data_IF_589898676503
#
_entry.id   IF_589898676503
#
_cell.length_a   1.000
_cell.length_b   1.000
_cell.length_c   1.000
_cell.angle_alpha   90.00
_cell.angle_beta   90.00
_cell.angle_gamma   90.00
#
_symmetry.space_group_name_H-M   'P 1'
#
loop_
_entity.id
_entity.type
_entity.pdbx_description
1 polymer ?
#
# COMPACT_ATOMS: atom_id res chain seq x y z
N UNK A 1 5.07 37.08 6.14
CA UNK A 1 5.09 36.78 4.11
C UNK A 1 5.18 35.48 4.29
N UNK A 2 4.98 34.83 3.33
CA UNK A 2 4.76 33.35 2.63
C UNK A 2 5.69 32.85 1.88
N UNK A 3 6.36 33.60 1.67
CA UNK A 3 7.63 33.82 0.63
C UNK A 3 8.52 31.99 0.58
N UNK A 4 8.63 30.82 1.15
CA UNK A 4 8.58 29.84 1.17
C UNK A 4 7.90 28.51 0.67
N UNK A 5 6.29 29.45 0.51
CA UNK A 5 5.64 28.47 0.47
C UNK A 5 5.57 28.54 -0.96
N UNK A 6 6.02 29.63 -1.12
CA UNK A 6 6.03 29.74 -3.36
C UNK A 6 6.70 29.64 -3.73
N UNK A 7 8.17 29.24 -3.27
CA UNK A 7 9.07 28.89 -3.78
C UNK A 7 9.23 27.48 -4.08
N UNK A 8 8.61 26.40 -2.68
CA UNK A 8 8.33 25.12 -2.70
C UNK A 8 7.10 24.28 -3.59
N UNK A 9 6.38 25.37 -4.20
CA UNK A 9 5.55 25.16 -5.18
C UNK A 9 5.91 25.52 -6.36
N UNK A 10 6.23 26.57 -7.03
CA UNK A 10 7.02 27.00 -8.27
C UNK A 10 8.44 25.93 -8.63
N UNK A 11 8.68 25.43 -7.80
CA UNK A 11 10.03 24.01 -7.55
C UNK A 11 9.39 23.05 -8.23
N UNK A 12 8.39 22.68 -7.45
CA UNK A 12 7.01 21.20 -7.09
C UNK A 12 6.70 21.58 -8.73
N UNK A 13 5.97 22.59 -9.33
CA UNK A 13 5.73 22.60 -10.61
C UNK A 13 6.96 22.40 -11.80
N UNK A 14 7.78 23.42 -11.68
CA UNK A 14 8.66 23.17 -12.54
C UNK A 14 9.66 21.53 -12.71
N UNK A 15 9.53 20.51 -12.07
CA UNK A 15 9.95 19.09 -11.59
C UNK A 15 9.12 18.77 -12.32
N UNK A 16 7.80 18.36 -11.84
CA UNK A 16 6.87 17.71 -12.81
C UNK A 16 6.62 18.30 -13.96
N UNK A 17 6.59 19.67 -14.35
CA UNK A 17 6.53 19.87 -15.82
C UNK A 17 7.95 18.85 -16.86
N UNK A 18 9.01 19.42 -15.91
CA UNK A 18 10.19 18.51 -16.90
C UNK A 18 10.45 16.99 -16.82
N UNK A 19 10.17 16.62 -15.87
CA UNK A 19 10.37 15.00 -15.47
C UNK A 19 9.07 14.31 -15.72
N UNK A 20 7.96 14.86 -15.25
CA UNK A 20 6.39 14.48 -15.46
C UNK A 20 6.40 14.02 -13.98
N UNK A 21 5.31 13.88 -13.50
CA UNK A 21 4.56 13.32 -12.32
C UNK A 21 6.04 11.94 -12.66
N UNK A 22 6.71 11.74 -11.16
CA UNK A 22 7.57 10.59 -11.10
C UNK A 22 6.68 9.35 -11.33
N UNK A 23 7.03 8.46 -12.58
CA UNK A 23 6.22 7.54 -12.71
C UNK A 23 6.48 6.42 -11.83
N UNK A 24 5.79 5.49 -11.08
CA UNK A 24 6.42 4.75 -10.26
C UNK A 24 6.71 3.79 -10.73
N UNK A 25 7.94 3.88 -11.37
CA UNK A 25 8.54 2.77 -12.26
C UNK A 25 8.28 1.37 -11.75
N UNK A 26 7.37 0.60 -12.08
CA UNK A 26 7.30 -0.68 -11.28
C UNK A 26 8.18 -1.93 -11.72
N UNK A 27 9.76 -1.54 -12.47
CA UNK A 27 10.59 -2.03 -12.34
C UNK A 27 11.43 -1.37 -11.58
N UNK A 28 11.37 -0.42 -11.51
CA UNK A 28 12.12 0.33 -9.97
C UNK A 28 11.64 0.17 -8.24
N UNK A 29 10.64 -0.15 -8.11
CA UNK A 29 10.00 -0.75 -6.72
C UNK A 29 11.40 -1.34 -6.45
N UNK A 30 11.32 -1.07 -5.20
CA UNK A 30 12.88 -2.08 -4.15
C UNK A 30 11.96 -3.08 -3.80
N UNK A 31 10.93 -3.13 -3.50
CA UNK A 31 9.68 -4.41 -2.93
C UNK A 31 9.71 -5.44 -4.05
N UNK A 32 9.08 -4.87 -5.03
CA UNK A 32 9.00 -5.93 -6.53
C UNK A 32 10.06 -6.48 -6.49
N UNK A 33 11.22 -5.71 -6.40
CA UNK A 33 12.76 -6.47 -6.71
C UNK A 33 12.91 -7.89 -5.70
N UNK A 34 12.78 -7.52 -4.56
CA UNK A 34 13.04 -8.53 -4.09
C UNK A 34 11.69 -9.85 -3.78
N UNK A 35 10.93 -9.11 -4.17
CA UNK A 35 10.04 -10.19 -4.48
C UNK A 35 10.26 -11.18 -5.97
N UNK A 36 10.87 -10.60 -6.90
CA UNK A 36 11.41 -11.39 -8.20
C UNK A 36 12.53 -12.07 -7.53
N UNK A 37 13.72 -11.65 -7.24
CA UNK A 37 14.62 -12.18 -6.71
C UNK A 37 14.40 -13.50 -5.63
N UNK A 38 13.37 -13.21 -4.78
CA UNK A 38 12.76 -14.18 -3.64
C UNK A 38 12.27 -15.47 -4.06
N UNK A 39 11.50 -15.04 -5.72
CA UNK A 39 10.72 -15.80 -6.38
C UNK A 39 11.53 -16.79 -7.55
N UNK A 40 12.64 -15.80 -7.58
CA UNK A 40 13.96 -16.70 -8.92
C UNK A 40 14.07 -17.39 -7.81
N UNK A 41 14.90 -17.31 -6.70
CA UNK A 41 15.67 -18.28 -5.67
C UNK A 41 14.64 -19.39 -5.35
N UNK A 42 13.42 -19.39 -4.63
CA UNK A 42 12.84 -20.17 -3.98
C UNK A 42 11.73 -20.55 -4.76
N UNK A 43 11.21 -20.06 -5.75
CA UNK A 43 9.73 -20.42 -6.77
C UNK A 43 9.03 -19.45 -6.46
N UNK A 44 7.89 -19.87 -6.72
CA UNK A 44 6.62 -19.19 -6.24
C UNK A 44 5.85 -18.82 -5.40
N UNK A 45 6.31 -17.73 -4.39
CA UNK A 45 5.41 -17.74 -2.86
C UNK A 45 4.06 -18.10 -3.11
N UNK A 46 4.28 -18.91 -1.82
CA UNK A 46 2.59 -19.90 -1.45
C UNK A 46 1.91 -18.33 -1.35
N UNK A 47 0.81 -18.11 -2.30
CA UNK A 47 -0.58 -17.16 -1.98
C UNK A 47 -1.22 -17.38 -1.09
N UNK A 48 -0.92 -16.02 0.18
CA UNK A 48 -1.75 -16.69 1.79
C UNK A 48 -3.20 -16.94 1.07
N UNK A 49 -3.36 -17.91 1.83
CA UNK A 49 -4.93 -18.27 1.81
C UNK A 49 -5.61 -17.17 3.26
N UNK A 50 -6.40 -16.43 2.47
CA UNK A 50 -7.19 -15.68 3.25
C UNK A 50 -7.59 -16.50 4.57
N UNK A 51 -7.39 -15.84 6.33
CA UNK A 51 -7.62 -16.80 7.02
C UNK A 51 -9.09 -16.31 7.19
N UNK A 52 -10.16 -17.36 6.62
CA UNK A 52 -11.51 -17.38 6.77
C UNK A 52 -11.85 -17.36 8.23
N UNK A 53 -11.99 -16.77 9.07
CA UNK A 53 -13.33 -16.79 10.27
C UNK A 53 -14.19 -17.08 10.41
N UNK A 54 -14.57 -18.24 10.88
CA UNK A 54 -15.41 -18.73 10.85
C UNK A 54 -16.18 -17.01 11.85
N UNK A 55 -17.49 -16.84 11.16
CA UNK A 55 -18.26 -15.88 12.03
C UNK A 55 -18.86 -15.88 13.23
N UNK A 56 -18.52 -15.50 14.31
CA UNK A 56 -18.80 -15.79 15.54
C UNK A 56 -20.44 -15.59 15.49
N UNK A 57 -20.99 -16.37 16.30
CA UNK A 57 -22.96 -16.58 16.69
C UNK A 57 -22.91 -16.18 17.58
N UNK A 58 -23.59 -14.45 17.42
CA UNK A 58 -24.00 -13.60 18.25
C UNK A 58 -25.30 -14.66 19.13
N UNK A 59 -25.31 -14.97 20.33
CA UNK A 59 -26.07 -15.09 21.68
C UNK A 59 -26.80 -13.91 21.61
N UNK A 60 -27.94 -13.94 21.35
CA UNK A 60 -28.98 -12.59 21.49
C UNK A 60 -29.02 -13.25 23.49
N UNK A 61 -28.31 -12.34 24.11
CA UNK A 61 -29.19 -12.49 25.69
C UNK A 61 -31.13 -12.84 25.91
N UNK A 62 -31.56 -13.84 25.87
CA UNK A 62 -32.78 -13.76 26.22
C UNK A 62 -32.63 -13.11 28.06
N UNK A 63 -33.53 -11.96 28.05
CA UNK A 63 -33.99 -11.96 29.64
C UNK A 63 -34.94 -13.11 29.82
N UNK A 64 -34.89 -14.15 30.75
CA UNK A 64 -35.78 -14.55 31.52
C UNK A 64 -35.69 -13.20 32.85
N UNK A 65 -36.83 -12.13 32.77
CA UNK A 65 -37.37 -11.99 34.28
C UNK A 65 -37.82 -13.44 35.05
N UNK A 66 -37.29 -13.81 35.44
CA UNK A 66 -38.11 -14.91 36.82
C UNK A 66 -37.78 -13.86 38.59
#
# INVERSE_FOLDING_TARGET
MHTGKRIRHATHKALLTFLGPAQLDQDNDPIRRLDREHEALFGPAPKRTQKVYAKKRNFERTPVNV
#
